data_IF_614063364066
#
_entry.id   IF_614063364066
#
_cell.length_a   1.000
_cell.length_b   1.000
_cell.length_c   1.000
_cell.angle_alpha   90.00
_cell.angle_beta   90.00
_cell.angle_gamma   90.00
#
_symmetry.space_group_name_H-M   'P 1'
#
loop_
_entity.id
_entity.type
_entity.pdbx_description
1 polymer ?
#
# COMPACT_ATOMS: atom_id res chain seq x y z
N UNK A 1 -10.93 19.29 -12.41
CA UNK A 1 -10.04 19.13 -12.52
C UNK A 1 -8.86 18.47 -12.27
N UNK A 2 -8.07 18.18 -13.54
CA UNK A 2 -6.84 17.78 -14.11
C UNK A 2 -5.78 17.64 -13.00
N UNK A 3 -5.73 16.45 -11.88
CA UNK A 3 -4.45 16.93 -11.49
C UNK A 3 -3.25 16.23 -12.08
N UNK A 4 -2.91 17.50 -12.67
CA UNK A 4 -1.01 17.11 -13.52
C UNK A 4 -0.15 16.43 -12.85
N UNK A 5 0.00 15.06 -13.43
CA UNK A 5 0.81 14.12 -12.64
C UNK A 5 2.30 14.88 -12.45
N UNK A 6 2.59 15.82 -13.03
CA UNK A 6 3.60 16.66 -12.45
C UNK A 6 3.96 17.30 -11.55
N UNK A 7 2.50 17.31 -10.32
CA UNK A 7 3.08 18.08 -9.46
C UNK A 7 4.29 18.08 -8.48
N UNK A 8 5.51 18.62 -8.51
CA UNK A 8 6.15 18.22 -7.87
C UNK A 8 6.38 18.00 -6.74
N UNK A 9 6.01 16.57 -6.32
CA UNK A 9 6.98 15.80 -5.36
C UNK A 9 8.11 16.12 -5.35
N UNK A 10 8.59 16.87 -4.52
CA UNK A 10 10.10 17.08 -4.43
C UNK A 10 10.30 15.19 -4.99
N UNK A 11 11.55 14.79 -5.85
CA UNK A 11 11.68 14.03 -6.33
C UNK A 11 11.87 12.98 -4.81
N UNK A 12 11.56 12.39 -4.23
CA UNK A 12 11.80 11.78 -3.42
C UNK A 12 12.40 10.36 -4.30
N UNK A 13 13.71 10.72 -3.95
CA UNK A 13 14.53 9.26 -4.06
C UNK A 13 13.40 8.22 -3.93
N UNK A 14 12.84 7.17 -4.98
CA UNK A 14 11.78 6.28 -4.62
C UNK A 14 12.82 5.02 -3.90
N UNK A 15 13.55 5.70 -3.23
CA UNK A 15 14.37 4.75 -1.91
C UNK A 15 13.89 4.86 -0.76
N UNK A 16 13.04 4.02 -0.03
CA UNK A 16 12.89 3.25 1.12
C UNK A 16 13.90 2.39 1.51
N UNK A 17 14.46 2.53 2.51
CA UNK A 17 15.94 1.89 2.70
C UNK A 17 15.07 1.32 3.96
N UNK A 18 15.01 -0.51 3.97
CA UNK A 18 14.88 -1.17 5.50
C UNK A 18 15.54 -2.04 5.41
N UNK A 19 16.02 -2.06 7.11
CA UNK A 19 16.91 -3.29 7.14
C UNK A 19 15.98 -4.38 8.06
N UNK A 20 16.24 -5.57 7.45
CA UNK A 20 15.90 -6.90 8.51
C UNK A 20 16.13 -6.94 9.85
N UNK A 21 17.07 -6.31 10.49
CA UNK A 21 17.12 -6.58 11.31
C UNK A 21 17.17 -5.49 13.10
N UNK A 22 16.21 -5.35 13.42
CA UNK A 22 15.99 -4.64 14.83
C UNK A 22 14.85 -3.91 14.51
N UNK A 23 13.57 -4.31 15.21
CA UNK A 23 12.11 -3.56 15.40
C UNK A 23 12.45 -1.94 16.46
N UNK A 24 13.54 -1.15 15.87
CA UNK A 24 13.41 0.26 16.21
C UNK A 24 13.09 1.06 15.67
N UNK A 25 11.87 1.11 15.93
CA UNK A 25 11.28 2.67 15.12
C UNK A 25 11.84 3.99 16.05
N UNK A 26 12.58 4.77 16.19
CA UNK A 26 13.60 5.40 17.47
C UNK A 26 14.68 6.24 16.87
N UNK A 27 15.29 6.66 15.94
CA UNK A 27 16.03 8.05 16.05
C UNK A 27 16.05 8.62 14.11
N UNK A 28 16.61 9.67 14.70
CA UNK A 28 16.01 11.03 13.96
C UNK A 28 17.01 11.42 12.95
N UNK A 29 17.92 10.43 12.25
CA UNK A 29 18.73 10.45 10.85
C UNK A 29 18.77 8.99 9.73
N UNK A 30 17.54 8.60 9.73
CA UNK A 30 16.86 7.48 8.92
C UNK A 30 16.44 7.99 7.70
N UNK A 31 16.43 7.81 6.26
CA UNK A 31 15.58 7.84 5.21
C UNK A 31 13.72 7.46 5.94
N UNK A 32 13.73 6.27 6.55
CA UNK A 32 12.20 6.12 7.78
C UNK A 32 12.00 7.47 7.30
N UNK A 33 12.70 8.52 8.64
CA UNK A 33 11.86 10.11 8.98
C UNK A 33 11.16 10.92 7.44
N UNK A 34 12.22 10.63 6.58
CA UNK A 34 11.60 11.44 5.60
C UNK A 34 10.02 10.80 4.82
N UNK A 35 10.18 9.72 4.26
CA UNK A 35 8.81 8.61 4.30
C UNK A 35 7.70 8.47 5.05
N UNK A 36 7.88 8.67 6.85
CA UNK A 36 7.44 9.13 7.72
C UNK A 36 6.53 10.24 7.40
N UNK A 37 7.45 11.49 7.59
CA UNK A 37 6.83 12.90 7.21
C UNK A 37 5.94 12.92 5.97
N UNK A 38 6.16 12.41 4.97
CA UNK A 38 5.75 12.88 3.71
C UNK A 38 4.59 12.35 3.89
N UNK A 39 4.35 10.65 4.55
CA UNK A 39 2.63 9.97 4.81
C UNK A 39 2.22 10.70 5.67
N UNK A 40 2.63 11.35 6.74
CA UNK A 40 1.77 12.01 7.92
C UNK A 40 1.15 13.35 6.82
N UNK A 41 2.15 13.65 6.20
CA UNK A 41 1.65 15.23 5.70
C UNK A 41 0.39 14.78 4.13
N UNK A 42 0.99 13.62 3.69
CA UNK A 42 -0.19 13.59 2.49
C UNK A 42 -1.53 12.87 3.44
N UNK A 43 -1.24 12.05 4.24
CA UNK A 43 -2.76 12.04 5.71
C UNK A 43 -3.27 13.32 5.93
N UNK A 44 -2.73 13.83 6.53
CA UNK A 44 -3.08 15.41 7.48
C UNK A 44 -3.98 16.22 6.31
N UNK A 45 -3.48 16.25 4.92
CA UNK A 45 -3.92 17.04 3.86
C UNK A 45 -5.27 16.13 3.21
N UNK A 46 -5.31 15.12 3.60
CA UNK A 46 -6.04 14.41 2.94
C UNK A 46 -5.89 14.18 1.27
N UNK A 47 -4.39 14.30 1.05
CA UNK A 47 -3.89 13.91 -0.44
C UNK A 47 -2.98 12.40 -0.59
N UNK A 48 -3.39 11.48 -0.22
CA UNK A 48 -3.14 10.10 -0.12
C UNK A 48 -3.54 10.29 -1.86
N UNK A 49 -2.46 9.27 -2.28
CA UNK A 49 -2.65 8.70 -3.21
C UNK A 49 -3.71 7.57 -3.67
N UNK A 50 -4.48 7.04 -4.72
CA UNK A 50 -5.12 6.45 -4.64
C UNK A 50 -4.63 5.00 -4.95
N UNK A 51 -3.40 4.61 -5.79
CA UNK A 51 -2.49 3.53 -5.55
C UNK A 51 -1.27 3.58 -5.14
N UNK A 52 -0.78 2.38 -4.57
CA UNK A 52 1.07 2.51 -4.63
C UNK A 52 1.09 0.97 -5.07
N UNK A 53 2.16 1.14 -5.34
CA UNK A 53 3.02 -0.61 -5.31
C UNK A 53 4.09 -0.19 -4.50
N UNK A 54 4.23 -1.37 -4.06
CA UNK A 54 5.94 -1.35 -3.05
C UNK A 54 6.59 -2.93 -3.88
N UNK A 55 7.43 -2.21 -4.63
CA UNK A 55 8.13 -2.90 -5.44
C UNK A 55 9.49 -3.24 -4.84
N UNK A 56 9.73 -5.05 -4.32
CA UNK A 56 10.86 -4.83 -3.86
C UNK A 56 11.07 -6.90 -4.05
N UNK A 57 12.24 -7.32 -4.34
CA UNK A 57 12.15 -8.98 -4.40
C UNK A 57 12.03 -9.41 -3.22
N UNK A 58 11.59 -10.88 -2.97
CA UNK A 58 10.94 -11.67 -1.73
C UNK A 58 11.60 -11.73 -0.77
N UNK A 59 11.10 -11.10 0.69
CA UNK A 59 11.79 -11.51 1.49
C UNK A 59 12.67 -9.92 1.94
N UNK A 60 12.37 -8.99 1.14
CA UNK A 60 13.12 -7.44 1.51
C UNK A 60 12.23 -7.05 2.38
N UNK A 61 10.97 -7.07 3.04
CA UNK A 61 10.22 -6.33 4.13
C UNK A 61 9.74 -5.82 3.77
N UNK A 62 8.39 -5.78 2.49
CA UNK A 62 7.32 -5.48 1.98
C UNK A 62 6.68 -5.24 2.81
N UNK A 63 6.15 -6.30 3.40
CA UNK A 63 4.84 -6.51 4.61
C UNK A 63 4.71 -5.68 5.69
N UNK A 64 6.19 -5.56 6.30
CA UNK A 64 7.01 -4.65 7.70
C UNK A 64 6.62 -3.37 7.22
N UNK A 65 6.88 -2.65 5.95
CA UNK A 65 6.61 -1.17 5.07
C UNK A 65 5.39 -1.02 5.48
N UNK A 66 4.70 -1.97 4.81
CA UNK A 66 2.86 -2.09 4.10
C UNK A 66 2.20 -2.16 5.62
N UNK A 67 2.63 -2.97 6.42
CA UNK A 67 2.48 -2.84 8.44
C UNK A 67 2.05 -1.34 8.81
N UNK A 68 3.62 -0.96 8.18
CA UNK A 68 3.74 0.19 9.14
C UNK A 68 3.00 1.91 8.25
N UNK A 69 2.87 1.85 7.21
CA UNK A 69 1.86 2.76 6.16
C UNK A 69 0.32 2.48 7.20
N UNK A 70 0.26 1.06 7.19
CA UNK A 70 -0.81 0.83 7.36
C UNK A 70 -1.07 1.60 8.98
N UNK A 71 -0.08 1.19 9.56
CA UNK A 71 -0.31 1.97 10.91
C UNK A 71 -0.56 3.79 10.88
N UNK A 72 0.32 4.29 10.01
CA UNK A 72 0.25 5.89 9.71
C UNK A 72 -1.21 6.25 9.57
N UNK A 73 -1.39 5.32 8.00
CA UNK A 73 -3.27 5.66 7.69
C UNK A 73 -4.07 5.62 8.76
N UNK A 74 -4.36 3.92 9.39
CA UNK A 74 -5.39 3.82 10.13
C UNK A 74 -5.89 4.33 11.73
N UNK A 75 -4.43 4.56 12.00
CA UNK A 75 -4.15 4.76 13.49
C UNK A 75 -5.38 6.12 14.03
N UNK A 76 -5.49 6.08 15.10
CA UNK A 76 -7.22 7.14 15.36
C UNK A 76 -5.96 8.39 15.52
N UNK A 77 -4.93 8.70 15.82
CA UNK A 77 -3.95 9.98 15.93
C UNK A 77 -3.22 10.01 14.72
N UNK A 78 -2.98 9.05 13.96
CA UNK A 78 -2.01 8.98 12.50
C UNK A 78 -0.59 9.13 12.91
N UNK A 79 -0.34 8.62 13.60
CA UNK A 79 1.19 8.87 14.28
C UNK A 79 1.54 7.30 14.41
N UNK A 80 0.78 6.53 14.24
CA UNK A 80 1.60 4.84 14.41
C UNK A 80 1.46 4.45 15.88
N UNK A 81 0.76 4.71 16.73
CA UNK A 81 0.34 4.87 18.20
C UNK A 81 0.84 4.14 18.67
N UNK A 82 0.40 2.55 17.90
CA UNK A 82 0.83 1.12 18.83
C UNK A 82 -0.35 0.50 19.99
N UNK A 83 -1.09 1.78 20.67
CA UNK A 83 -1.90 1.57 22.01
C UNK A 83 -3.59 1.89 21.13
N UNK A 84 -3.95 2.48 20.32
CA UNK A 84 -5.31 2.55 19.61
C UNK A 84 -5.34 1.45 19.08
N UNK A 85 -7.03 1.10 18.82
CA UNK A 85 -7.79 0.01 18.79
C UNK A 85 -7.01 -0.69 17.38
N UNK A 86 -7.33 0.49 15.94
CA UNK A 86 -6.86 0.32 14.96
C UNK A 86 -5.23 0.20 15.19
N UNK A 87 -4.55 -0.01 15.91
CA UNK A 87 -2.94 -0.27 15.41
C UNK A 87 -2.73 -1.69 16.06
N UNK A 88 -3.53 -1.92 17.48
CA UNK A 88 -3.76 -3.11 17.77
C UNK A 88 -3.82 -4.18 16.57
N UNK A 89 -5.23 -3.88 16.08
CA UNK A 89 -5.99 -4.81 15.23
C UNK A 89 -5.08 -4.49 13.82
N UNK A 90 -3.73 -4.01 13.55
CA UNK A 90 -2.81 -4.21 12.27
C UNK A 90 -2.04 -4.70 12.52
N UNK A 91 -1.75 -5.07 13.64
CA UNK A 91 -0.74 -5.94 14.56
C UNK A 91 -0.94 -7.52 14.60
N UNK A 92 -2.49 -7.69 15.01
CA UNK A 92 -2.95 -8.67 14.90
C UNK A 92 -3.25 -9.75 13.51
N UNK A 93 -3.17 -8.45 12.40
CA UNK A 93 -3.84 -8.71 10.87
C UNK A 93 -5.10 -8.58 11.03
N UNK A 94 -5.93 -8.30 11.49
CA UNK A 94 -7.31 -8.27 11.93
C UNK A 94 -7.82 -7.35 12.08
N UNK A 95 -7.78 -6.20 10.89
CA UNK A 95 -8.12 -5.02 11.28
C UNK A 95 -9.73 -4.54 10.16
N UNK A 96 -10.63 -4.13 10.41
CA UNK A 96 -11.52 -4.40 9.48
C UNK A 96 -12.06 -3.37 7.95
N UNK A 97 -10.85 -2.60 8.06
CA UNK A 97 -11.05 -1.44 6.84
C UNK A 97 -9.67 -1.87 6.22
N UNK A 98 -9.21 -3.55 6.47
CA UNK A 98 -7.93 -3.61 5.60
C UNK A 98 -8.59 -5.00 4.70
N UNK A 99 -8.81 -4.96 3.48
CA UNK A 99 -8.79 -6.12 2.35
C UNK A 99 -7.91 -6.59 2.07
N UNK A 100 -7.87 -7.91 2.38
CA UNK A 100 -6.59 -8.57 1.69
C UNK A 100 -7.25 -9.39 0.51
N UNK A 101 -6.46 -9.30 -1.07
CA UNK A 101 -6.53 -10.25 -2.10
C UNK A 101 -5.15 -10.97 -2.34
N UNK A 102 -5.30 -12.02 -2.05
CA UNK A 102 -4.48 -13.29 -2.28
C UNK A 102 -4.72 -14.01 -3.30
N UNK A 103 -3.91 -14.80 -3.82
CA UNK A 103 -4.30 -15.39 -5.03
C UNK A 103 -4.67 -16.89 -3.81
N UNK A 104 -5.48 -17.45 -5.05
CA UNK A 104 -5.54 -19.11 -4.09
C UNK A 104 -4.39 -20.10 -3.93
N UNK A 105 -4.01 -20.80 -2.75
CA UNK A 105 -2.66 -21.52 -2.51
C UNK A 105 -2.66 -22.68 -3.38
N UNK A 106 -3.32 -23.55 -4.12
CA UNK A 106 -3.62 -23.70 -5.74
C UNK A 106 -3.76 -23.25 -6.79
N UNK A 107 -3.47 -22.10 -7.19
CA UNK A 107 -3.42 -21.44 -8.18
C UNK A 107 -1.79 -20.74 -8.62
N UNK A 108 -1.31 -21.34 -9.57
CA UNK A 108 -0.01 -20.03 -9.90
C UNK A 108 -0.52 -18.34 -9.82
N UNK A 109 -1.91 -18.19 -10.09
CA UNK A 109 -1.82 -16.72 -10.47
C UNK A 109 -3.14 -15.93 -9.99
N UNK A 110 -2.97 -14.84 -9.98
CA UNK A 110 -4.61 -14.07 -9.33
C UNK A 110 -5.16 -14.10 -10.35
N UNK A 111 -6.11 -14.53 -10.20
CA UNK A 111 -7.31 -14.50 -10.91
C UNK A 111 -8.20 -13.19 -10.94
N UNK A 112 -9.29 -12.91 -12.41
CA UNK A 112 -10.32 -12.01 -11.94
C UNK A 112 -11.37 -12.55 -11.48
N UNK A 113 -11.79 -14.00 -10.89
CA UNK A 113 -12.76 -14.25 -9.75
C UNK A 113 -12.47 -13.37 -8.47
N UNK A 114 -10.95 -13.66 -7.71
CA UNK A 114 -10.78 -13.19 -6.27
C UNK A 114 -10.85 -11.68 -6.61
N UNK A 115 -10.56 -11.17 -7.89
CA UNK A 115 -11.19 -9.40 -7.85
C UNK A 115 -12.64 -9.33 -7.80
N UNK A 116 -13.18 -9.77 -8.59
CA UNK A 116 -14.52 -9.98 -7.90
C UNK A 116 -15.35 -10.13 -6.83
N UNK A 117 -14.77 -11.10 -6.36
CA UNK A 117 -14.76 -11.08 -4.65
C UNK A 117 -15.33 -10.27 -3.61
N UNK A 118 -14.18 -9.46 -3.89
CA UNK A 118 -13.67 -8.81 -3.21
C UNK A 118 -14.43 -7.10 -3.39
N UNK A 119 -15.01 -7.28 -4.42
CA UNK A 119 -15.40 -5.79 -5.29
C UNK A 119 -16.85 -5.37 -4.46
N UNK A 120 -17.50 -5.92 -3.61
CA UNK A 120 -18.52 -5.24 -2.68
C UNK A 120 -18.02 -4.85 -1.74
N UNK A 121 -16.75 -5.53 -0.75
CA UNK A 121 -16.28 -5.16 0.51
C UNK A 121 -15.65 -3.76 0.20
N UNK A 122 -14.67 -3.47 -0.92
CA UNK A 122 -14.51 -2.38 -1.60
C UNK A 122 -14.91 -1.72 -1.56
N UNK A 123 -16.31 -1.32 -1.89
CA UNK A 123 -16.87 -0.43 -2.01
C UNK A 123 -17.84 -0.27 -0.31
N UNK A 124 -17.66 -0.95 0.45
CA UNK A 124 -18.17 -0.52 1.37
C UNK A 124 -17.52 0.55 2.45
N UNK A 125 -18.00 1.49 3.15
CA UNK A 125 -17.48 2.50 3.99
C UNK A 125 -16.49 2.18 4.37
N UNK A 126 -15.08 2.25 5.22
CA UNK A 126 -14.31 2.22 6.66
C UNK A 126 -15.87 2.47 7.62
N UNK A 127 -15.25 1.08 8.51
CA UNK A 127 -16.14 1.08 9.66
C UNK A 127 -15.04 1.69 11.08
N UNK A 128 -13.95 1.33 11.02
CA UNK A 128 -13.23 1.90 12.10
C UNK A 128 -12.24 2.98 11.93
N UNK A 129 -11.88 3.03 11.50
CA UNK A 129 -10.50 4.10 10.62
C UNK A 129 -10.92 5.48 9.63
N UNK A 130 -10.60 6.16 9.44
CA UNK A 130 -10.88 7.31 8.47
C UNK A 130 -10.90 6.70 6.71
N UNK A 131 -9.67 5.61 6.84
CA UNK A 131 -9.68 5.67 5.38
C UNK A 131 -9.45 3.44 5.22
N UNK A 132 -10.10 2.94 4.02
CA UNK A 132 -10.01 1.76 3.73
C UNK A 132 -8.79 0.98 3.04
N UNK A 133 -7.94 -0.07 3.34
CA UNK A 133 -6.78 -0.01 2.36
C UNK A 133 -7.25 -1.35 1.39
N UNK A 134 -6.76 -1.66 0.69
CA UNK A 134 -7.17 -2.68 -0.51
C UNK A 134 -5.59 -3.18 -0.34
N UNK A 135 -5.27 -4.51 0.27
CA UNK A 135 -3.97 -4.73 -0.21
C UNK A 135 -3.85 -6.16 -1.38
N UNK A 136 -3.02 -5.99 -2.64
CA UNK A 136 -3.18 -7.04 -3.40
C UNK A 136 -1.88 -7.70 -3.29
N UNK A 137 -1.45 -8.60 -2.61
CA UNK A 137 -0.27 -9.73 -2.41
C UNK A 137 -0.26 -10.66 -3.53
N UNK A 138 1.34 -10.27 -3.64
CA UNK A 138 1.85 -11.23 -5.18
C UNK A 138 1.31 -10.13 -6.58
N UNK A 139 1.26 -8.85 -6.63
CA UNK A 139 0.34 -8.12 -7.59
C UNK A 139 0.52 -8.81 -9.05
N UNK A 140 2.22 -9.05 -9.23
CA UNK A 140 2.86 -9.85 -9.87
C UNK A 140 2.73 -10.74 -11.00
N UNK A 141 1.91 -11.91 -9.93
CA UNK A 141 1.24 -13.00 -10.46
C UNK A 141 -0.29 -12.46 -10.96
N UNK A 142 -0.56 -11.23 -11.09
CA UNK A 142 -1.96 -11.29 -11.48
C UNK A 142 -2.20 -11.46 -13.21
N UNK A 143 -3.76 -12.39 -13.59
CA UNK A 143 -3.73 -12.29 -15.15
C UNK A 143 -3.98 -10.73 -15.67
N UNK A 144 -4.02 -10.92 -16.81
CA UNK A 144 -4.13 -9.33 -17.56
C UNK A 144 -5.44 -8.96 -17.42
N UNK A 145 -6.45 -9.70 -17.52
CA UNK A 145 -7.86 -9.64 -17.07
C UNK A 145 -7.88 -9.01 -15.71
N UNK A 146 -7.54 -9.63 -14.94
CA UNK A 146 -7.45 -9.62 -13.36
C UNK A 146 -6.94 -7.59 -13.21
N UNK A 147 -6.13 -7.34 -13.27
CA UNK A 147 -5.31 -6.35 -13.72
C UNK A 147 -6.16 -5.11 -14.51
N UNK A 148 -6.55 -5.78 -15.48
CA UNK A 148 -7.77 -4.70 -16.05
C UNK A 148 -9.09 -4.80 -15.11
N UNK A 149 -9.33 -5.30 -14.27
CA UNK A 149 -10.47 -5.32 -13.11
C UNK A 149 -9.75 -4.80 -12.47
N UNK A 150 -9.10 -4.57 -11.73
CA UNK A 150 -8.25 -3.57 -10.76
C UNK A 150 -8.03 -2.12 -11.28
N UNK A 151 -8.11 -2.04 -12.64
CA UNK A 151 -7.54 -0.64 -13.44
C UNK A 151 -8.85 0.13 -13.16
N UNK A 152 -9.78 -0.41 -13.19
CA UNK A 152 -11.12 0.23 -13.00
C UNK A 152 -11.59 0.36 -11.47
N UNK A 153 -10.99 0.00 -10.64
CA UNK A 153 -11.35 0.15 -9.38
C UNK A 153 -10.22 1.30 -8.76
N UNK A 154 -8.73 1.38 -9.55
CA UNK A 154 -7.79 2.60 -9.00
C UNK A 154 -8.43 3.62 -10.00
N UNK A 155 -9.07 3.80 -11.05
CA UNK A 155 -9.56 5.01 -11.87
C UNK A 155 -10.69 5.70 -11.07
N UNK A 156 -11.62 4.66 -10.37
CA UNK A 156 -12.67 5.50 -9.73
C UNK A 156 -12.64 4.65 -8.58
N UNK A 157 -11.99 4.95 -7.81
CA UNK A 157 -11.74 4.31 -6.06
C UNK A 157 -13.07 4.99 -5.77
N UNK A 158 -13.75 4.46 -4.64
CA UNK A 158 -14.29 4.83 -4.04
C UNK A 158 -14.07 5.83 -3.15
N UNK A 159 -14.39 6.77 -2.19
CA UNK A 159 -14.13 7.36 -1.42
C UNK A 159 -13.13 6.93 -0.27
N UNK A 160 -11.83 7.57 0.15
CA UNK A 160 -10.83 7.38 1.26
C UNK A 160 -10.72 5.48 1.58
N UNK A 161 -10.92 5.25 -0.25
CA UNK A 161 -10.68 3.79 -0.41
C UNK A 161 -8.72 3.76 -1.07
N UNK A 162 -7.86 3.44 -0.32
CA UNK A 162 -6.12 3.43 -0.88
C UNK A 162 -5.46 1.70 -1.08
N UNK A 163 -5.51 1.69 -2.68
CA UNK A 163 -4.79 0.37 -3.00
C UNK A 163 -3.58 0.28 -2.82
N UNK A 164 -3.16 -0.79 -2.21
CA UNK A 164 -1.37 -1.19 -2.32
C UNK A 164 -1.03 -2.57 -2.65
N UNK A 165 -0.18 -2.29 -3.59
CA UNK A 165 0.02 -3.66 -4.59
C UNK A 165 1.39 -3.56 -4.72
N UNK A 166 1.61 -4.91 -3.76
CA UNK A 166 2.83 -5.63 -3.61
C UNK A 166 3.34 -7.00 -4.54
N UNK A 167 4.66 -6.45 -5.35
CA UNK A 167 5.31 -7.13 -6.14
C UNK A 167 6.78 -6.93 -6.16
N UNK A 168 7.26 -8.76 -6.48
CA UNK A 168 8.72 -8.68 -6.85
C UNK A 168 9.40 -7.89 -7.60
N UNK A 169 8.41 -7.46 -8.91
CA UNK A 169 8.80 -7.04 -10.00
C UNK A 169 8.14 -6.08 -10.74
N UNK A 170 8.45 -5.01 -11.10
CA UNK A 170 7.18 -4.83 -11.95
C UNK A 170 7.26 -5.21 -13.34
N UNK A 171 7.83 -5.65 -14.11
CA UNK A 171 7.55 -6.34 -15.43
C UNK A 171 6.54 -6.97 -15.74
N UNK A 172 5.90 -7.91 -14.93
CA UNK A 172 4.18 -8.44 -14.81
C UNK A 172 2.87 -6.96 -14.97
N UNK A 173 3.18 -5.91 -14.58
CA UNK A 173 2.42 -5.31 -14.16
C UNK A 173 2.02 -4.00 -15.16
N UNK A 174 0.48 -4.27 -15.56
CA UNK A 174 0.40 -2.89 -16.50
C UNK A 174 0.83 -1.36 -16.59
N UNK A 175 1.51 -1.23 -17.96
CA UNK A 175 2.27 -0.04 -17.68
C UNK A 175 0.76 1.21 -17.36
N UNK A 176 -0.21 0.80 -17.18
CA UNK A 176 -1.89 1.67 -17.71
C UNK A 176 -1.92 1.48 -16.05
N UNK A 177 -1.40 0.75 -14.88
CA UNK A 177 -1.99 0.68 -13.52
C UNK A 177 -0.74 1.00 -12.92
N UNK A 178 0.72 1.41 -13.58
CA UNK A 178 1.97 1.79 -12.84
C UNK A 178 1.81 3.57 -12.90
N UNK A 179 1.40 3.85 -14.30
CA UNK A 179 0.85 4.93 -14.40
C UNK A 179 -0.06 6.12 -13.66
N UNK A 180 -0.78 5.35 -13.30
CA UNK A 180 -1.80 5.82 -12.11
C UNK A 180 -1.63 5.56 -10.72
N UNK A 181 -0.29 4.94 -10.17
CA UNK A 181 0.16 4.73 -8.87
C UNK A 181 1.32 4.98 -8.70
N UNK A 182 1.65 5.49 -7.31
CA UNK A 182 2.96 6.04 -6.92
C UNK A 182 3.85 4.20 -6.66
N UNK A 183 5.07 4.51 -7.07
CA UNK A 183 6.19 3.23 -7.11
C UNK A 183 7.03 3.60 -5.84
N UNK A 184 6.89 2.78 -5.00
CA UNK A 184 8.04 2.78 -4.07
C UNK A 184 8.49 1.54 -3.93
N UNK A 185 9.96 1.81 -4.33
CA UNK A 185 11.27 0.39 -4.13
C UNK A 185 11.81 1.00 -2.99
N UNK A 186 11.63 -0.64 -2.54
CA UNK A 186 12.26 -1.00 -1.31
C UNK A 186 13.25 -1.36 -1.83
N UNK A 187 14.47 -1.31 -1.10
CA UNK A 187 16.32 -1.17 -0.89
C UNK A 187 16.71 -1.80 0.00
N UNK A 188 17.66 -2.77 0.09
CA UNK A 188 18.40 -2.88 1.47
C UNK A 188 19.35 -1.69 1.45
N UNK A 189 19.13 -1.45 3.04
CA UNK A 189 20.30 -0.65 3.65
C UNK A 189 21.44 -1.08 2.92
N UNK A 190 22.38 0.18 2.63
CA UNK A 190 24.14 -0.41 2.35
C UNK A 190 24.41 -1.02 3.64
N UNK A 191 25.28 -1.99 3.65
CA UNK A 191 26.18 -2.18 4.87
C UNK A 191 27.26 -1.14 5.25
#
# INVERSE_FOLDING_TARGET
>A
YQIDGSANLPAIENNLLFSSKNHVFGNVSSPYSLGKQLFENCISKGKLAQAYILNAPGGMGKKTVLRYILSLMLCDTHTSCGTCLSCKSIEAGAHPDVVNLMREEDRATLGVAAIRDIKNEVYTRPVMADYKAVIVHEAHLATTEAQNAMLKMIEEPPEKVVFFLLCDTLAPILPTIISRSVVLNIRPLPN
#
